data_IF_562362842752
#
_entry.id   IF_562362842752
#
_cell.length_a   1.000
_cell.length_b   1.000
_cell.length_c   1.000
_cell.angle_alpha   90.00
_cell.angle_beta   90.00
_cell.angle_gamma   90.00
#
_symmetry.space_group_name_H-M   'P 1'
#
loop_
_entity.id
_entity.type
_entity.pdbx_description
1 polymer ?
#
# COMPACT_ATOMS: atom_id res chain seq x y z
N UNK A 1 49.24 41.47 6.60
CA UNK A 1 48.95 40.54 6.42
C UNK A 1 48.00 40.22 6.17
N UNK A 2 48.25 38.39 4.79
CA UNK A 2 47.41 38.10 4.11
C UNK A 2 46.56 36.88 5.15
N UNK A 3 46.01 36.95 5.35
CA UNK A 3 45.30 35.69 6.28
C UNK A 3 44.67 34.70 4.37
N UNK A 4 45.61 33.17 4.75
CA UNK A 4 45.43 32.52 4.23
C UNK A 4 44.27 31.63 5.19
N UNK A 5 42.64 31.46 4.34
CA UNK A 5 41.96 30.72 4.72
C UNK A 5 41.98 29.52 3.93
N UNK A 6 42.31 28.36 4.93
CA UNK A 6 42.75 26.75 4.59
C UNK A 6 41.48 26.38 4.45
N UNK A 7 40.74 26.04 3.31
CA UNK A 7 39.41 25.09 3.49
C UNK A 7 39.80 24.31 2.99
N UNK A 8 39.65 23.21 4.25
CA UNK A 8 40.13 21.92 4.41
C UNK A 8 38.41 21.17 4.04
N UNK A 9 38.33 20.63 3.08
CA UNK A 9 37.05 19.83 2.27
C UNK A 9 37.64 18.13 2.39
N UNK A 10 37.39 17.64 4.27
CA UNK A 10 36.95 16.77 4.04
C UNK A 10 36.31 16.14 3.37
N UNK A 11 36.19 15.22 2.65
CA UNK A 11 35.24 14.30 1.57
C UNK A 11 35.71 12.60 2.68
N UNK A 12 34.69 12.59 3.37
CA UNK A 12 34.13 11.18 4.66
C UNK A 12 33.91 10.18 3.21
N UNK A 13 34.75 9.71 2.86
CA UNK A 13 34.49 8.34 2.22
C UNK A 13 33.72 7.45 2.91
N UNK A 14 32.63 6.93 2.93
CA UNK A 14 31.63 6.18 3.16
C UNK A 14 32.49 5.05 3.22
N UNK A 15 32.67 4.12 4.86
CA UNK A 15 33.09 3.36 5.05
C UNK A 15 32.19 2.29 4.28
N UNK A 16 32.80 1.76 3.11
CA UNK A 16 32.00 0.55 2.15
C UNK A 16 33.00 -0.27 2.66
N UNK A 17 32.31 -1.35 3.87
CA UNK A 17 33.19 -2.53 4.27
C UNK A 17 32.50 -3.62 4.86
N UNK A 18 31.27 -3.19 5.29
CA UNK A 18 30.41 -4.93 5.90
C UNK A 18 29.81 -5.35 4.59
N UNK A 19 29.99 -7.07 5.11
CA UNK A 19 29.44 -7.56 3.95
C UNK A 19 27.86 -7.50 3.94
N UNK A 20 27.12 -7.10 4.85
CA UNK A 20 25.76 -7.05 4.79
C UNK A 20 25.18 -6.85 3.40
N UNK A 21 24.55 -7.79 3.28
CA UNK A 21 23.78 -7.93 1.97
C UNK A 21 22.27 -7.74 2.17
N UNK A 22 21.35 -7.84 1.43
CA UNK A 22 19.99 -7.76 1.85
C UNK A 22 18.99 -8.69 0.38
N UNK A 23 17.89 -9.06 0.75
CA UNK A 23 17.13 -9.54 -0.25
C UNK A 23 16.14 -8.57 0.45
N UNK A 24 15.19 -7.80 -0.73
CA UNK A 24 13.82 -7.31 -0.69
C UNK A 24 12.87 -7.99 -1.59
N UNK A 25 11.68 -8.20 -0.92
CA UNK A 25 10.73 -8.79 -1.47
C UNK A 25 9.32 -8.37 -1.32
N UNK A 26 8.93 -7.73 -2.68
CA UNK A 26 7.52 -7.07 -2.72
C UNK A 26 6.78 -8.02 -3.41
N UNK A 27 4.93 -8.37 -2.43
CA UNK A 27 4.24 -8.77 -2.69
C UNK A 27 2.82 -8.33 -2.09
N UNK A 28 2.13 -8.97 -3.12
CA UNK A 28 0.79 -8.71 -2.42
C UNK A 28 0.29 -7.17 -2.84
N UNK A 29 1.19 -6.52 -3.99
CA UNK A 29 0.72 -4.90 -4.63
C UNK A 29 -0.38 -4.94 -4.94
N UNK A 30 -1.25 -3.99 -4.00
CA UNK A 30 -2.19 -3.67 -4.40
C UNK A 30 -2.12 -1.59 -5.11
N UNK A 31 -2.69 -1.16 -4.69
CA UNK A 31 -2.93 0.22 -5.50
C UNK A 31 -2.35 1.07 -4.58
N UNK A 32 -3.02 0.83 -3.06
CA UNK A 32 -2.29 1.83 -2.09
C UNK A 32 -1.52 1.19 -1.00
N UNK A 33 -1.15 -0.02 -1.29
CA UNK A 33 -0.04 -0.81 -0.46
C UNK A 33 0.80 -2.08 -0.94
N UNK A 34 1.61 -2.95 -0.21
CA UNK A 34 2.39 -4.10 -0.64
C UNK A 34 2.82 -4.46 0.54
N UNK A 35 3.15 -6.05 0.55
CA UNK A 35 3.91 -6.51 1.28
C UNK A 35 5.35 -6.39 1.09
N UNK A 36 6.11 -5.60 2.21
CA UNK A 36 7.44 -5.21 1.81
C UNK A 36 8.29 -6.53 2.97
N UNK A 37 9.35 -7.19 2.29
CA UNK A 37 9.97 -8.02 3.56
C UNK A 37 11.35 -7.46 3.44
N UNK A 38 12.44 -7.59 3.88
CA UNK A 38 13.60 -7.18 4.55
C UNK A 38 14.39 -8.62 4.89
N UNK A 39 15.32 -9.35 4.39
CA UNK A 39 15.94 -10.20 4.84
C UNK A 39 17.31 -9.96 4.25
N UNK A 40 18.24 -9.81 5.58
CA UNK A 40 19.53 -9.14 5.66
C UNK A 40 20.13 -10.60 5.69
N UNK A 41 21.44 -10.53 5.12
CA UNK A 41 22.51 -12.00 5.02
C UNK A 41 23.01 -12.52 6.73
N UNK A 42 22.93 -11.62 7.80
CA UNK A 42 22.53 -12.08 8.87
C UNK A 42 22.10 -11.17 9.88
N UNK A 43 21.56 -11.69 10.52
CA UNK A 43 21.07 -11.19 11.97
C UNK A 43 21.31 -10.36 13.23
N UNK A 44 22.37 -9.83 12.76
CA UNK A 44 23.19 -9.45 13.95
C UNK A 44 23.79 -7.65 13.88
N UNK A 45 23.70 -7.93 12.53
CA UNK A 45 24.23 -6.47 12.32
C UNK A 45 23.39 -5.38 11.71
N UNK A 46 23.13 -4.07 12.43
CA UNK A 46 22.23 -3.05 12.21
C UNK A 46 22.04 -2.77 10.34
N UNK A 47 20.63 -1.99 10.34
CA UNK A 47 20.39 -1.49 8.74
C UNK A 47 19.69 -0.67 8.98
N UNK A 48 19.15 0.51 7.85
CA UNK A 48 18.27 0.95 7.62
C UNK A 48 17.43 0.67 6.65
N UNK A 49 15.87 0.50 6.34
CA UNK A 49 14.91 0.32 5.45
C UNK A 49 13.98 1.55 5.15
N UNK A 50 13.47 2.11 4.14
CA UNK A 50 12.45 2.70 3.68
C UNK A 50 11.91 2.48 2.48
N UNK A 51 10.66 3.62 2.25
CA UNK A 51 10.12 3.28 0.69
C UNK A 51 9.95 4.75 0.48
N UNK A 52 10.53 5.30 -0.67
CA UNK A 52 10.49 6.26 -1.20
C UNK A 52 9.79 6.09 -2.41
N UNK A 53 8.80 7.39 -3.07
CA UNK A 53 8.88 7.33 -4.93
C UNK A 53 10.10 7.46 -5.70
N UNK A 54 10.18 6.52 -6.43
CA UNK A 54 11.28 6.45 -7.41
C UNK A 54 12.07 7.30 -7.78
N UNK A 55 10.82 8.45 -7.88
CA UNK A 55 10.95 9.78 -8.66
C UNK A 55 12.11 10.56 -7.64
N UNK A 56 12.21 10.39 -6.57
CA UNK A 56 13.16 10.19 -5.23
C UNK A 56 14.21 10.12 -5.49
N UNK A 57 14.31 9.43 -5.48
CA UNK A 57 15.55 8.27 -5.31
C UNK A 57 16.20 8.15 -6.50
N UNK A 58 15.70 8.68 -7.52
CA UNK A 58 16.39 9.02 -9.05
C UNK A 58 16.92 10.03 -9.05
N UNK A 59 16.58 11.34 -8.21
CA UNK A 59 17.33 12.57 -8.35
C UNK A 59 18.34 12.48 -7.58
N UNK A 60 19.13 11.53 -7.11
CA UNK A 60 19.86 11.35 -6.04
C UNK A 60 20.35 9.76 -6.50
N UNK A 61 21.34 9.56 -7.38
CA UNK A 61 21.71 8.51 -8.37
C UNK A 61 22.94 7.56 -7.36
N UNK A 62 23.73 8.93 -7.08
CA UNK A 62 24.84 8.18 -6.24
C UNK A 62 24.34 7.65 -4.92
N UNK A 63 24.70 6.30 -4.33
CA UNK A 63 24.40 5.46 -3.20
C UNK A 63 24.90 6.25 -1.55
N UNK A 64 25.81 7.07 -1.73
CA UNK A 64 26.67 7.81 -0.73
C UNK A 64 25.86 9.14 -0.20
N UNK A 65 25.40 9.82 -1.70
CA UNK A 65 24.63 11.06 -1.62
C UNK A 65 22.76 10.41 -0.94
N UNK A 66 22.51 9.51 -1.26
CA UNK A 66 21.26 8.80 -0.78
C UNK A 66 20.92 8.82 0.32
N UNK A 67 22.39 8.28 1.00
CA UNK A 67 22.76 7.78 2.57
C UNK A 67 22.58 8.72 3.00
N UNK A 68 23.26 9.72 2.85
CA UNK A 68 23.77 11.10 3.44
C UNK A 68 22.73 11.63 3.51
N UNK A 69 21.85 12.17 2.30
CA UNK A 69 20.33 12.47 2.55
C UNK A 69 19.19 11.55 3.21
N UNK A 70 19.48 10.71 3.73
CA UNK A 70 18.34 10.21 4.18
C UNK A 70 18.77 10.26 5.74
N UNK A 71 19.65 10.00 5.72
CA UNK A 71 20.56 10.42 7.69
C UNK A 71 20.66 11.41 8.06
N UNK A 72 20.45 12.75 6.97
CA UNK A 72 20.63 14.33 7.05
C UNK A 72 18.90 14.62 7.07
N UNK A 73 17.76 14.18 6.68
CA UNK A 73 16.36 14.27 6.39
C UNK A 73 16.43 13.95 8.09
N UNK A 74 17.06 13.03 8.89
CA UNK A 74 16.42 12.31 9.89
C UNK A 74 17.19 13.38 11.11
N UNK A 75 17.91 14.24 10.90
CA UNK A 75 18.91 15.48 12.13
C UNK A 75 20.23 14.60 12.47
N UNK A 76 20.49 14.04 11.31
CA UNK A 76 21.58 13.05 11.23
C UNK A 76 21.93 11.73 12.21
N UNK A 77 20.62 11.34 12.76
CA UNK A 77 20.52 10.21 13.47
C UNK A 77 19.46 9.70 12.87
N UNK A 78 19.57 8.33 12.28
CA UNK A 78 18.31 7.51 12.07
C UNK A 78 18.71 6.12 13.34
N UNK A 79 19.26 6.04 14.07
CA UNK A 79 19.42 5.01 15.57
C UNK A 79 17.84 4.53 15.60
N UNK A 80 17.00 5.13 15.65
CA UNK A 80 15.67 4.87 16.31
C UNK A 80 15.20 4.05 15.41
N UNK A 81 15.11 4.04 13.71
CA UNK A 81 14.63 3.37 12.95
C UNK A 81 15.46 2.25 12.36
N UNK A 82 16.74 2.08 13.08
CA UNK A 82 17.20 0.58 12.96
C UNK A 82 16.91 -0.96 13.04
N UNK A 83 17.00 -1.42 11.85
CA UNK A 83 16.64 -3.31 12.47
C UNK A 83 17.46 -4.10 12.27
N UNK A 84 17.43 -4.88 13.20
CA UNK A 84 18.37 -6.14 13.10
C UNK A 84 17.25 -7.45 12.53
N UNK A 85 18.17 -8.41 12.10
CA UNK A 85 17.18 -10.14 11.60
C UNK A 85 16.12 -9.57 10.39
N UNK A 86 15.40 -10.16 9.83
CA UNK A 86 14.06 -9.74 9.07
C UNK A 86 12.98 -9.11 9.93
N UNK A 87 12.95 -8.13 8.69
CA UNK A 87 11.97 -6.72 9.17
C UNK A 87 11.17 -6.67 7.53
N UNK A 88 9.61 -5.84 7.76
CA UNK A 88 8.59 -5.40 6.70
C UNK A 88 7.93 -4.72 7.36
N UNK A 89 7.38 -4.33 6.07
CA UNK A 89 6.01 -3.78 6.77
C UNK A 89 4.60 -4.43 5.59
N UNK A 90 3.44 -4.59 6.57
CA UNK A 90 2.53 -5.51 5.64
C UNK A 90 1.64 -4.10 5.04
N UNK A 91 1.14 -4.77 4.17
CA UNK A 91 0.14 -4.34 3.16
C UNK A 91 -0.97 -3.50 3.93
N UNK A 92 -1.54 -3.74 4.87
CA UNK A 92 -2.66 -3.03 5.54
C UNK A 92 -1.71 -2.58 6.58
N UNK A 93 -0.71 -2.42 6.61
CA UNK A 93 -0.42 -1.29 7.98
C UNK A 93 0.12 -0.07 7.13
N UNK A 94 0.68 -0.42 5.94
CA UNK A 94 0.51 0.77 4.88
C UNK A 94 -0.31 1.12 4.28
N UNK A 95 -1.31 0.50 4.19
CA UNK A 95 -2.69 1.62 3.43
C UNK A 95 -3.27 2.20 4.81
N UNK A 96 -2.94 1.50 6.17
CA UNK A 96 -3.37 2.56 7.27
C UNK A 96 -2.97 3.69 8.15
N UNK A 97 -1.64 3.84 7.50
CA UNK A 97 -0.80 4.52 8.49
C UNK A 97 -0.23 5.37 7.11
N UNK A 98 0.43 4.96 5.72
CA UNK A 98 1.14 5.59 4.96
C UNK A 98 0.53 5.10 3.58
N UNK A 99 -0.53 5.38 3.63
CA UNK A 99 -1.22 5.12 2.04
C UNK A 99 -0.22 5.24 0.58
N UNK A 100 0.14 4.83 -0.65
CA UNK A 100 0.36 4.59 -1.50
C UNK A 100 0.06 5.80 -2.44
N UNK A 101 0.24 6.44 -3.55
CA UNK A 101 -0.41 7.03 -4.61
C UNK A 101 -0.76 5.49 -5.39
N UNK A 102 -1.68 5.93 -6.10
CA UNK A 102 -1.61 4.48 -7.13
C UNK A 102 -1.03 4.97 -8.42
N UNK A 103 -0.85 3.92 -9.14
CA UNK A 103 -0.08 3.82 -10.60
C UNK A 103 1.30 4.66 -10.44
N UNK A 104 1.66 4.46 -9.60
CA UNK A 104 2.94 4.80 -8.88
C UNK A 104 4.11 4.11 -8.60
N UNK A 105 5.50 4.67 -9.24
CA UNK A 105 6.76 3.70 -8.79
C UNK A 105 7.41 4.09 -7.81
N UNK A 106 7.21 2.73 -6.91
CA UNK A 106 8.29 3.60 -5.15
C UNK A 106 9.74 2.23 -5.52
N UNK A 107 10.12 2.65 -4.51
CA UNK A 107 11.21 1.90 -4.80
C UNK A 107 11.80 1.58 -3.22
N UNK A 108 11.79 0.41 -2.55
CA UNK A 108 12.34 0.36 -1.24
C UNK A 108 14.01 0.33 -1.21
N UNK A 109 14.10 0.78 -0.26
CA UNK A 109 15.86 1.12 0.05
C UNK A 109 15.99 0.45 1.33
N UNK A 110 17.18 -0.51 1.27
CA UNK A 110 18.15 -0.79 2.07
C UNK A 110 19.84 -0.69 2.65
N UNK A 111 20.00 -0.24 3.40
CA UNK A 111 21.37 -0.69 3.89
C UNK A 111 21.97 -0.66 4.98
N UNK A 112 22.77 -1.16 4.94
CA UNK A 112 23.95 -1.06 6.57
C UNK A 112 24.03 0.02 7.06
N UNK A 113 23.81 -0.10 8.44
CA UNK A 113 23.82 1.66 8.91
C UNK A 113 24.01 1.25 10.57
N UNK A 114 25.05 2.36 10.64
CA UNK A 114 25.20 2.13 12.73
C UNK A 114 24.64 3.58 13.19
N UNK A 115 23.48 3.95 12.48
CA UNK A 115 22.89 5.37 12.86
C UNK A 115 23.17 6.74 12.75
N UNK A 116 24.56 6.98 11.98
CA UNK A 116 24.85 8.20 11.62
C UNK A 116 25.41 8.28 10.01
N UNK A 117 25.82 6.70 10.13
CA UNK A 117 26.32 6.36 8.70
C UNK A 117 25.88 5.42 8.39
N UNK A 118 26.12 5.22 6.72
CA UNK A 118 26.12 4.05 5.48
C UNK A 118 27.28 2.73 6.33
N UNK A 119 27.09 1.83 6.33
CA UNK A 119 28.02 0.75 6.22
C UNK A 119 28.48 -0.25 5.16
N UNK A 120 27.20 -0.29 4.14
CA UNK A 120 26.98 -1.06 3.20
C UNK A 120 26.54 -0.31 2.08
N UNK A 121 26.86 -0.53 0.82
CA UNK A 121 25.82 0.10 -0.79
C UNK A 121 24.80 -0.06 -0.23
N UNK A 122 23.69 0.78 -0.98
CA UNK A 122 22.64 0.80 -1.05
C UNK A 122 21.81 -0.59 -1.97
N UNK A 123 21.06 -1.40 -1.30
CA UNK A 123 19.81 -2.66 -2.15
C UNK A 123 18.76 -1.72 -2.31
N UNK A 124 18.59 -1.92 -3.74
CA UNK A 124 17.01 -1.03 -3.91
C UNK A 124 16.36 -2.31 -4.84
N UNK A 125 15.11 -1.95 -4.39
CA UNK A 125 13.98 -2.57 -5.22
C UNK A 125 12.87 -1.98 -5.70
N UNK A 126 12.34 -2.22 -6.91
CA UNK A 126 11.54 -1.12 -7.49
C UNK A 126 10.30 -2.17 -7.86
N UNK A 127 8.77 -1.28 -7.78
CA UNK A 127 7.77 -2.01 -7.75
C UNK A 127 6.70 -0.80 -8.04
N UNK A 128 5.44 -1.26 -8.94
CA UNK A 128 4.76 -0.01 -9.22
C UNK A 128 3.55 -0.22 -8.38
N UNK A 129 2.59 0.85 -8.02
CA UNK A 129 1.26 0.23 -7.14
C UNK A 129 -0.07 -0.05 -8.44
N UNK A 130 -0.81 -0.95 -8.57
CA UNK A 130 -1.83 -0.67 -9.06
C UNK A 130 -2.73 0.51 -9.22
N UNK A 131 -3.69 0.44 -10.21
CA UNK A 131 -4.39 1.20 -10.45
C UNK A 131 -5.43 1.16 -9.71
N UNK A 132 -5.88 2.49 -8.75
CA UNK A 132 -7.39 2.89 -7.80
C UNK A 132 -8.23 2.37 -8.48
N UNK A 133 -8.72 1.35 -9.13
CA UNK A 133 -10.22 0.91 -9.94
C UNK A 133 -11.14 1.08 -8.82
N UNK A 134 -11.06 1.56 -8.27
CA UNK A 134 -12.23 1.95 -6.85
C UNK A 134 -12.84 0.44 -5.93
N UNK A 135 -11.69 -0.92 -6.56
CA UNK A 135 -11.96 -1.73 -5.76
C UNK A 135 -10.85 -1.76 -4.27
N UNK A 136 -11.20 -1.66 -3.44
CA UNK A 136 -10.30 -1.77 -1.81
C UNK A 136 -10.35 -3.63 -1.91
N UNK A 137 -8.58 -3.58 -2.27
CA UNK A 137 -8.17 -4.98 -2.42
C UNK A 137 -8.58 -5.66 -1.33
N UNK A 138 -8.86 -7.34 -1.80
CA UNK A 138 -8.90 -8.23 -0.55
C UNK A 138 -10.09 -8.17 0.09
N UNK A 139 -11.12 -7.89 -0.73
CA UNK A 139 -12.52 -8.00 -0.16
C UNK A 139 -12.80 -9.58 -0.65
N UNK A 140 -13.73 -10.17 0.34
CA UNK A 140 -14.14 -11.37 0.00
C UNK A 140 -14.81 -11.69 -1.68
N UNK A 141 -14.06 -12.82 -2.16
CA UNK A 141 -14.60 -13.10 -3.47
C UNK A 141 -16.03 -12.98 -3.87
N UNK A 142 -16.93 -11.86 -4.52
CA UNK A 142 -17.73 -12.18 -4.54
C UNK A 142 -18.57 -13.07 -5.80
N UNK A 143 -18.99 -14.47 -5.89
CA UNK A 143 -19.85 -14.51 -7.22
C UNK A 143 -21.65 -14.32 -6.97
N UNK A 144 -21.59 -13.67 -7.62
CA UNK A 144 -22.97 -12.95 -8.60
C UNK A 144 -23.13 -13.60 -9.07
N UNK A 145 -23.95 -14.58 -9.42
CA UNK A 145 -25.16 -14.98 -10.40
C UNK A 145 -26.22 -14.76 -10.67
N UNK A 146 -26.83 -14.16 -11.71
CA UNK A 146 -28.21 -13.22 -11.52
C UNK A 146 -28.91 -14.40 -12.46
N UNK A 147 -29.88 -14.30 -12.24
CA UNK A 147 -30.83 -15.36 -12.71
C UNK A 147 -32.49 -14.66 -13.11
N UNK A 148 -33.31 -14.57 -14.36
CA UNK A 148 -34.20 -14.09 -14.45
C UNK A 148 -35.35 -14.66 -14.01
N UNK A 149 -36.15 -14.04 -13.01
CA UNK A 149 -37.64 -14.49 -12.46
C UNK A 149 -38.79 -13.77 -12.56
N UNK A 150 -39.66 -14.20 -12.12
CA UNK A 150 -40.88 -12.91 -12.21
C UNK A 150 -40.92 -12.81 -10.65
N UNK A 151 -41.36 -11.32 -10.40
CA UNK A 151 -41.26 -11.12 -9.16
C UNK A 151 -42.78 -11.00 -8.34
N UNK A 152 -42.84 -12.47 -7.29
CA UNK A 152 -43.35 -12.42 -6.52
C UNK A 152 -44.93 -11.83 -6.13
N UNK A 153 -45.73 -11.61 -7.19
CA UNK A 153 -47.61 -11.50 -6.89
C UNK A 153 -47.40 -9.32 -7.45
N UNK A 154 -45.95 -9.14 -7.89
CA UNK A 154 -45.96 -8.21 -8.69
C UNK A 154 -46.35 -7.81 -10.21
N UNK A 155 -46.93 -6.70 -11.02
CA UNK A 155 -46.71 -6.64 -12.39
C UNK A 155 -46.08 -7.51 -12.70
N UNK A 156 -46.74 -8.18 -13.77
CA UNK A 156 -46.41 -9.12 -14.47
C UNK A 156 -45.36 -8.71 -15.69
N UNK A 157 -45.29 -7.10 -15.71
CA UNK A 157 -44.07 -6.76 -16.67
C UNK A 157 -42.78 -6.45 -16.38
N UNK A 158 -42.84 -6.70 -14.90
CA UNK A 158 -41.04 -6.16 -14.28
C UNK A 158 -40.59 -7.33 -14.08
N UNK A 159 -39.32 -7.77 -15.15
CA UNK A 159 -38.21 -8.53 -14.90
C UNK A 159 -37.45 -8.39 -13.58
N UNK A 160 -37.46 -9.33 -12.26
CA UNK A 160 -36.44 -9.25 -11.54
C UNK A 160 -35.75 -10.50 -11.75
N UNK A 161 -34.66 -9.70 -11.39
CA UNK A 161 -32.95 -10.92 -11.48
C UNK A 161 -32.98 -10.62 -10.18
N UNK A 162 -32.78 -12.09 -9.91
CA UNK A 162 -32.47 -13.01 -8.69
C UNK A 162 -30.72 -13.42 -8.48
N UNK A 163 -30.52 -12.88 -7.26
CA UNK A 163 -28.65 -13.71 -7.66
C UNK A 163 -28.56 -14.16 -6.47
N UNK A 164 -27.92 -15.27 -6.58
CA UNK A 164 -27.45 -16.21 -5.39
C UNK A 164 -26.32 -15.62 -4.84
N UNK A 165 -25.87 -15.02 -3.63
CA UNK A 165 -24.97 -14.18 -2.74
C UNK A 165 -24.53 -15.33 -2.25
N UNK A 166 -23.12 -15.68 -2.23
CA UNK A 166 -22.05 -16.45 -1.46
C UNK A 166 -21.27 -15.51 -1.06
N UNK A 167 -21.40 -14.82 0.32
CA UNK A 167 -20.20 -14.28 0.88
C UNK A 167 -18.81 -14.89 1.35
N UNK A 168 -17.80 -14.89 1.44
CA UNK A 168 -16.47 -15.35 2.15
C UNK A 168 -16.23 -15.13 3.47
N UNK A 169 -17.02 -13.93 4.06
CA UNK A 169 -16.15 -13.04 5.11
C UNK A 169 -17.77 -12.40 5.72
N UNK A 170 -17.59 -12.46 6.99
CA UNK A 170 -18.47 -11.24 8.09
C UNK A 170 -18.24 -10.46 7.30
N UNK A 171 -19.09 -9.29 7.55
CA UNK A 171 -19.54 -7.81 7.20
C UNK A 171 -19.43 -7.13 5.97
N UNK A 172 -19.68 -8.10 4.97
CA UNK A 172 -19.93 -7.91 3.76
C UNK A 172 -21.36 -7.22 3.59
N UNK A 173 -21.11 -5.58 2.93
CA UNK A 173 -22.09 -5.23 2.29
C UNK A 173 -22.85 -5.26 0.50
N UNK A 174 -24.27 -5.36 0.75
CA UNK A 174 -24.67 -5.39 -0.82
C UNK A 174 -25.62 -4.45 -1.08
N UNK A 175 -25.72 -3.79 -1.80
CA UNK A 175 -27.07 -2.95 -2.65
C UNK A 175 -27.74 -3.12 -4.55
N UNK A 176 -28.77 -3.12 -4.81
CA UNK A 176 -28.75 -3.10 -5.77
C UNK A 176 -29.43 -1.04 -5.79
N UNK A 177 -28.69 -0.68 -7.27
CA UNK A 177 -28.81 0.70 -7.35
C UNK A 177 -29.12 1.09 -8.61
N UNK A 178 -29.83 2.03 -9.53
CA UNK A 178 -29.86 2.15 -10.62
C UNK A 178 -28.89 2.92 -10.69
N UNK A 179 -28.13 2.88 -12.11
CA UNK A 179 -26.88 3.01 -12.70
C UNK A 179 -26.45 4.31 -12.77
N UNK A 180 -27.68 5.05 -13.03
CA UNK A 180 -27.97 6.34 -13.08
C UNK A 180 -27.64 6.78 -12.03
N UNK A 181 -28.20 6.42 -11.01
CA UNK A 181 -28.27 7.26 -9.22
C UNK A 181 -26.42 7.10 -9.22
N UNK A 182 -25.83 5.80 -9.05
CA UNK A 182 -24.89 5.95 -9.02
C UNK A 182 -23.69 6.39 -9.62
N UNK A 183 -23.78 6.45 -11.04
CA UNK A 183 -23.15 7.49 -12.33
C UNK A 183 -22.97 8.96 -11.30
N UNK A 184 -24.42 9.57 -10.50
CA UNK A 184 -24.37 10.53 -9.87
C UNK A 184 -23.69 11.25 -8.70
N UNK A 185 -23.52 9.97 -8.22
CA UNK A 185 -23.08 10.07 -6.86
C UNK A 185 -21.66 9.77 -7.01
N UNK A 186 -21.16 8.88 -7.84
CA UNK A 186 -19.49 9.25 -8.29
C UNK A 186 -19.24 10.23 -8.88
N UNK A 187 -20.13 11.17 -9.52
CA UNK A 187 -19.83 11.85 -10.46
C UNK A 187 -19.41 13.43 -8.83
N UNK A 188 -20.27 13.05 -7.83
CA UNK A 188 -19.87 13.72 -7.02
C UNK A 188 -18.69 13.74 -6.35
N UNK A 189 -17.71 12.75 -6.41
CA UNK A 189 -16.59 12.11 -5.74
C UNK A 189 -16.87 11.29 -4.47
N UNK A 190 -17.88 10.50 -4.79
CA UNK A 190 -18.29 9.24 -3.86
C UNK A 190 -17.67 8.19 -4.19
N UNK A 191 -17.49 7.00 -3.62
CA UNK A 191 -16.43 5.77 -3.88
C UNK A 191 -17.89 4.91 -3.65
N UNK A 192 -17.29 3.43 -4.38
CA UNK A 192 -18.11 2.40 -4.83
C UNK A 192 -18.78 1.82 -3.02
N UNK A 193 -17.43 2.16 -2.04
CA UNK A 193 -17.54 1.91 -1.00
C UNK A 193 -18.43 2.68 0.02
N UNK A 194 -18.41 3.89 -0.15
CA UNK A 194 -19.42 4.61 0.82
C UNK A 194 -20.67 4.37 0.00
N UNK A 195 -20.86 4.07 -1.27
CA UNK A 195 -22.25 4.32 -2.02
C UNK A 195 -22.84 2.83 -1.08
N UNK A 196 -22.06 1.48 -1.04
CA UNK A 196 -22.64 0.62 -0.77
C UNK A 196 -23.16 0.25 0.96
N UNK A 197 -21.62 1.38 1.41
CA UNK A 197 -21.90 0.70 3.30
C UNK A 197 -22.94 1.94 3.54
N UNK A 198 -23.30 2.77 3.21
CA UNK A 198 -23.81 4.20 3.20
C UNK A 198 -25.77 3.77 3.44
N UNK A 199 -26.16 3.40 1.92
CA UNK A 199 -27.35 2.91 1.35
C UNK A 199 -27.36 0.97 1.22
N UNK A 200 -26.56 0.59 1.25
CA UNK A 200 -26.47 -1.07 1.12
C UNK A 200 -26.83 -1.63 2.44
N UNK A 201 -27.55 -2.85 2.34
CA UNK A 201 -27.82 -3.83 3.57
C UNK A 201 -26.53 -4.63 3.84
N UNK A 202 -25.99 -4.35 5.67
CA UNK A 202 -25.65 -5.16 6.02
C UNK A 202 -25.29 -6.80 6.14
N UNK A 203 -24.44 -7.17 5.71
CA UNK A 203 -24.94 -8.77 5.27
C UNK A 203 -24.27 -9.57 6.32
N UNK A 204 -23.45 -9.06 7.49
CA UNK A 204 -22.94 -9.48 8.92
C UNK A 204 -23.43 -10.30 9.32
N UNK A 205 -24.92 -10.34 9.45
CA UNK A 205 -26.29 -11.33 10.33
C UNK A 205 -26.99 -12.08 9.28
N UNK A 206 -27.31 -12.93 10.00
CA UNK A 206 -28.21 -13.94 8.70
C UNK A 206 -29.50 -13.27 8.06
N UNK A 207 -30.15 -12.70 9.05
CA UNK A 207 -31.11 -12.34 8.57
C UNK A 207 -30.85 -10.41 7.98
N UNK A 208 -30.28 -10.05 7.69
CA UNK A 208 -29.90 -8.84 7.37
C UNK A 208 -29.47 -9.44 5.50
N UNK A 209 -28.94 -11.10 5.15
CA UNK A 209 -29.06 -11.59 4.04
C UNK A 209 -30.97 -11.61 3.63
N UNK A 210 -31.93 -12.19 4.18
CA UNK A 210 -33.19 -12.43 3.63
C UNK A 210 -33.99 -10.85 3.22
N UNK A 211 -33.16 -9.85 4.14
CA UNK A 211 -34.17 -8.78 4.15
C UNK A 211 -33.91 -7.76 2.40
N UNK A 212 -32.83 -8.32 2.46
CA UNK A 212 -32.04 -7.56 0.95
C UNK A 212 -33.24 -8.17 -0.30
N UNK A 213 -33.76 -9.74 -0.45
CA UNK A 213 -33.81 -10.52 -1.88
C UNK A 213 -35.35 -9.85 -2.00
N UNK A 214 -36.28 -9.22 -0.93
CA UNK A 214 -37.71 -8.81 -1.07
C UNK A 214 -37.97 -8.12 -1.70
N UNK A 215 -37.18 -7.07 -1.61
CA UNK A 215 -37.46 -5.19 -2.23
C UNK A 215 -37.48 -5.02 -3.09
N UNK A 216 -38.26 -4.85 -4.09
CA UNK A 216 -38.54 -4.03 -5.63
C UNK A 216 -38.29 -4.80 -6.20
#
# INVERSE_FOLDING_TARGET
GKTTVDSASATTDAAQGGDLTFTIAVTNIGAKGADINITPSNNSDTYYFDIYPASVVDQIPDDNQLIAAIIGANDGDVTKYLSTGPDGYSKELIEQYIPFDPETEYCVVAFGCNGTAGTTAVTKERFTTLADDGETGDGPELTLTLRAGDANGANTDTKVYMGDYAPTATGAYYGVFLTSDVEKVLAQGASYDAIVTQNGTDMSTKDGWLDGLVQN
#
